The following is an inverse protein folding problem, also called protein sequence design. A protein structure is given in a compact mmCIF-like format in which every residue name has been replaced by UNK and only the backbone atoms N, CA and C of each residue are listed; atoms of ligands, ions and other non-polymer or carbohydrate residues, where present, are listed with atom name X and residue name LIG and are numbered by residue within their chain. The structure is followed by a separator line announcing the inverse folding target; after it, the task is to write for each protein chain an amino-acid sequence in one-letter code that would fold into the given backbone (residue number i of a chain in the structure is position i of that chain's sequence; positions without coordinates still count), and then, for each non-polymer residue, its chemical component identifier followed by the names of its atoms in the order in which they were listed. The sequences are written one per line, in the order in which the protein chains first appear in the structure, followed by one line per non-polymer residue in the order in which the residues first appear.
data_IF_373737364835
#
_entry.id   IF_373737364835
#
_cell.length_a   1.000
_cell.length_b   1.000
_cell.length_c   1.000
_cell.angle_alpha   90.00
_cell.angle_beta   90.00
_cell.angle_gamma   90.00
#
_symmetry.space_group_name_H-M   'P 1'
#
loop_
_entity.id
_entity.type
_entity.pdbx_description
1 polymer ?
#
# COMPACT_ATOMS: atom_id res chain seq x y z
N UNK A 1 21.20 -16.60 -31.33
CA UNK A 1 21.38 -15.52 -30.89
C UNK A 1 20.41 -15.47 -29.38
N UNK A 2 19.65 -16.19 -28.60
CA UNK A 2 19.23 -16.47 -27.67
C UNK A 2 20.47 -16.93 -26.83
N UNK A 3 20.94 -18.05 -27.27
CA UNK A 3 21.87 -18.54 -26.41
C UNK A 3 23.20 -17.91 -26.14
N UNK A 4 23.63 -16.83 -27.17
CA UNK A 4 24.17 -15.71 -26.74
C UNK A 4 24.53 -14.83 -25.18
N UNK A 5 23.71 -14.02 -25.78
CA UNK A 5 22.71 -13.04 -24.35
C UNK A 5 22.84 -13.82 -22.88
N UNK A 6 22.22 -14.90 -22.92
CA UNK A 6 22.50 -15.79 -21.37
C UNK A 6 23.72 -16.42 -21.36
N UNK A 7 24.69 -16.67 -21.88
CA UNK A 7 26.19 -16.79 -21.26
C UNK A 7 26.77 -15.30 -21.24
N UNK A 8 26.60 -14.42 -21.74
CA UNK A 8 27.01 -12.95 -21.50
C UNK A 8 26.47 -12.57 -20.00
N UNK A 9 25.15 -12.86 -19.63
CA UNK A 9 24.58 -12.21 -18.32
C UNK A 9 25.27 -13.43 -17.17
N UNK A 10 25.32 -14.38 -17.24
CA UNK A 10 26.02 -15.77 -16.94
C UNK A 10 27.40 -14.67 -16.17
N UNK A 11 27.97 -14.63 -17.53
CA UNK A 11 29.73 -14.29 -16.97
C UNK A 11 29.75 -12.85 -16.18
N UNK A 12 28.70 -11.80 -16.42
CA UNK A 12 28.07 -10.76 -15.85
C UNK A 12 28.18 -11.19 -14.51
N UNK A 13 27.61 -11.77 -14.09
CA UNK A 13 26.95 -12.06 -12.95
C UNK A 13 28.19 -13.07 -12.28
N UNK A 14 28.74 -13.73 -12.45
CA UNK A 14 30.20 -14.50 -11.89
C UNK A 14 31.22 -13.54 -11.56
N UNK A 15 31.09 -12.63 -13.00
CA UNK A 15 32.18 -11.40 -12.46
C UNK A 15 31.73 -10.65 -11.12
N UNK A 16 30.42 -10.12 -11.29
CA UNK A 16 30.46 -9.19 -9.86
C UNK A 16 30.50 -10.17 -8.25
N UNK A 17 30.24 -11.43 -8.56
CA UNK A 17 30.42 -12.12 -7.19
C UNK A 17 31.78 -12.09 -6.88
N UNK A 18 32.20 -12.40 -8.13
CA UNK A 18 34.18 -12.52 -8.13
C UNK A 18 34.63 -11.06 -7.07
N UNK A 19 33.80 -9.84 -7.37
CA UNK A 19 34.40 -8.51 -7.59
C UNK A 19 34.09 -8.30 -6.19
N UNK A 20 32.77 -9.03 -5.30
CA UNK A 20 32.61 -8.81 -4.30
C UNK A 20 33.21 -9.71 -2.73
N UNK A 21 33.87 -10.89 -3.16
CA UNK A 21 34.41 -11.72 -2.89
C UNK A 21 35.66 -11.29 -2.54
N UNK A 22 36.05 -10.53 -3.76
CA UNK A 22 37.84 -9.88 -3.82
C UNK A 22 37.89 -8.68 -2.94
N UNK A 23 37.14 -7.59 -2.75
CA UNK A 23 36.36 -6.72 -1.87
C UNK A 23 36.23 -7.34 -0.36
N UNK A 24 35.30 -8.00 -0.10
CA UNK A 24 35.38 -8.77 1.31
C UNK A 24 36.35 -9.18 2.05
N UNK A 25 37.59 -9.96 1.01
CA UNK A 25 38.89 -10.57 1.46
C UNK A 25 39.63 -9.48 1.83
N UNK A 26 39.60 -7.77 0.81
CA UNK A 26 40.74 -6.88 1.01
C UNK A 26 40.08 -6.20 2.21
N UNK A 27 39.14 -6.22 2.54
CA UNK A 27 38.51 -5.52 3.62
C UNK A 27 39.19 -6.30 4.97
N UNK A 28 39.08 -7.75 5.01
CA UNK A 28 39.11 -8.34 6.25
C UNK A 28 40.69 -8.64 6.47
N UNK A 29 41.72 -8.44 4.86
CA UNK A 29 42.79 -8.17 5.40
C UNK A 29 43.31 -6.51 5.92
N UNK A 30 42.79 -5.56 5.58
CA UNK A 30 43.11 -4.13 6.34
C UNK A 30 42.62 -4.14 7.41
N UNK A 31 41.33 -5.18 7.82
CA UNK A 31 40.70 -4.94 9.57
C UNK A 31 41.85 -5.59 10.26
N UNK A 32 42.52 -6.80 9.63
CA UNK A 32 43.60 -8.01 10.31
C UNK A 32 45.39 -6.80 10.59
N UNK A 33 44.99 -5.95 9.33
CA UNK A 33 46.42 -5.17 9.80
C UNK A 33 46.64 -4.28 10.35
N UNK A 34 45.15 -3.42 10.63
CA UNK A 34 44.77 -2.67 11.70
C UNK A 34 45.13 -3.01 13.09
N UNK A 35 44.57 -4.37 13.37
CA UNK A 35 44.60 -4.73 14.80
C UNK A 35 45.72 -4.96 15.05
N UNK A 36 46.75 -5.14 14.37
CA UNK A 36 48.27 -5.78 14.13
C UNK A 36 48.70 -4.92 14.79
N UNK A 37 48.63 -3.52 13.85
CA UNK A 37 49.32 -1.86 14.13
C UNK A 37 49.02 -1.25 15.31
N UNK A 38 47.54 -1.52 16.28
CA UNK A 38 46.87 -0.79 17.31
C UNK A 38 47.83 -2.08 18.43
N UNK A 39 47.86 -3.00 18.63
CA UNK A 39 48.26 -4.01 19.26
C UNK A 39 49.87 -3.97 19.85
N UNK A 40 50.31 -3.52 21.44
CA UNK A 40 51.42 -3.42 21.66
C UNK A 40 52.22 -4.74 21.34
N UNK A 41 53.50 -4.45 20.93
CA UNK A 41 54.12 -6.00 21.07
C UNK A 41 54.09 -6.33 21.83
N UNK A 42 53.70 -6.34 23.22
CA UNK A 42 53.82 -7.31 24.07
C UNK A 42 52.33 -8.44 24.31
N UNK A 43 51.13 -7.86 23.48
CA UNK A 43 49.87 -8.39 23.61
C UNK A 43 49.78 -10.61 23.44
N UNK A 44 50.97 -10.70 22.58
CA UNK A 44 50.75 -12.03 21.97
C UNK A 44 51.84 -12.66 22.54
N UNK A 45 52.61 -11.96 23.50
CA UNK A 45 53.56 -12.97 24.11
C UNK A 45 53.09 -13.41 25.83
N UNK A 46 52.08 -12.55 26.01
CA UNK A 46 51.31 -12.86 27.16
C UNK A 46 50.14 -13.65 26.88
N UNK A 47 49.84 -14.60 25.75
CA UNK A 47 48.30 -15.30 25.68
C UNK A 47 49.77 -16.73 25.85
N UNK A 48 50.94 -16.87 25.45
CA UNK A 48 51.85 -18.15 25.30
C UNK A 48 52.17 -18.73 26.54
N UNK A 49 52.55 -17.27 27.75
CA UNK A 49 53.12 -17.72 28.89
C UNK A 49 52.10 -17.80 29.68
N UNK A 50 51.32 -18.81 30.74
CA UNK A 50 50.91 -19.21 31.47
C UNK A 50 51.70 -18.80 33.10
N UNK A 51 52.20 -17.59 33.48
CA UNK A 51 51.99 -17.53 34.58
C UNK A 51 51.44 -16.92 35.46
N UNK A 52 50.48 -17.49 36.59
CA UNK A 52 50.01 -16.56 37.58
C UNK A 52 50.91 -15.82 38.50
N UNK A 53 50.76 -14.46 38.93
CA UNK A 53 51.54 -12.99 39.41
C UNK A 53 50.10 -12.87 40.44
N UNK A 54 49.50 -13.57 41.49
CA UNK A 54 48.63 -13.03 42.22
C UNK A 54 49.76 -11.12 43.33
N UNK A 55 49.28 -10.61 42.54
CA UNK A 55 49.43 -8.91 43.72
C UNK A 55 47.55 -8.92 43.89
N UNK A 56 46.71 -9.28 44.82
CA UNK A 56 45.91 -8.07 45.93
C UNK A 56 46.07 -6.76 46.09
N UNK A 57 46.02 -5.99 45.26
CA UNK A 57 45.65 -4.42 45.72
C UNK A 57 43.96 -4.72 45.79
N UNK A 58 43.66 -4.31 46.76
CA UNK A 58 41.76 -4.50 46.96
C UNK A 58 42.14 -2.31 46.49
N UNK A 59 41.62 -1.88 45.94
CA UNK A 59 41.32 -0.82 45.48
C UNK A 59 39.51 -0.84 45.14
N UNK A 60 38.57 -0.40 46.39
CA UNK A 60 36.97 -0.26 45.86
C UNK A 60 36.88 0.68 44.83
N UNK A 61 37.12 0.22 43.95
CA UNK A 61 36.52 1.21 42.67
C UNK A 61 34.74 0.99 42.70
N UNK A 62 33.91 1.96 42.73
CA UNK A 62 32.53 2.08 42.81
C UNK A 62 32.24 1.37 41.17
N UNK A 63 31.26 0.73 40.57
CA UNK A 63 31.29 0.07 39.08
C UNK A 63 31.03 1.36 38.19
N UNK A 64 32.07 1.23 37.65
CA UNK A 64 31.67 2.60 36.28
C UNK A 64 30.12 2.41 35.96
N UNK A 65 29.42 3.38 35.87
CA UNK A 65 28.20 3.01 35.62
C UNK A 65 28.09 2.17 33.68
N UNK A 66 27.04 1.29 33.94
CA UNK A 66 26.60 0.88 32.47
C UNK A 66 26.26 2.06 31.72
N UNK A 67 27.16 2.02 29.95
CA UNK A 67 26.05 2.87 29.14
C UNK A 67 25.37 2.82 28.96
N UNK A 68 24.46 3.95 29.40
CA UNK A 68 23.06 4.04 28.81
C UNK A 68 22.92 3.41 27.31
N UNK A 69 21.64 2.25 26.97
CA UNK A 69 21.51 1.94 25.99
C UNK A 69 21.49 2.88 25.04
N UNK A 70 22.35 2.70 23.64
CA UNK A 70 22.20 3.45 22.78
C UNK A 70 20.42 3.75 22.16
N UNK A 71 19.83 5.22 21.85
CA UNK A 71 18.49 5.47 21.82
C UNK A 71 18.49 4.38 20.21
N UNK A 72 17.27 3.34 20.10
CA UNK A 72 16.72 3.25 19.02
C UNK A 72 16.67 3.50 18.19
N UNK A 73 16.84 3.72 17.12
CA UNK A 73 16.56 5.07 15.82
C UNK A 73 15.81 4.22 14.93
N UNK A 74 15.14 2.55 15.56
CA UNK A 74 14.25 1.82 14.20
C UNK A 74 13.38 2.96 14.16
N UNK A 75 12.62 2.74 12.64
CA UNK A 75 11.52 3.03 12.29
C UNK A 75 10.53 3.01 11.32
N UNK A 76 9.54 2.82 11.52
CA UNK A 76 8.35 2.25 10.50
C UNK A 76 8.14 3.44 9.33
N UNK A 77 7.61 2.66 8.28
CA UNK A 77 6.60 3.45 6.87
C UNK A 77 5.37 2.62 6.82
N UNK A 78 4.36 3.13 7.81
CA UNK A 78 3.09 2.48 8.01
C UNK A 78 2.12 3.20 6.66
N UNK A 79 1.64 2.07 6.00
CA UNK A 79 0.45 2.83 4.81
C UNK A 79 -0.75 2.00 4.73
N UNK A 80 -1.88 2.46 4.84
CA UNK A 80 -2.91 2.11 4.81
C UNK A 80 -3.74 2.45 3.35
N UNK A 81 -4.51 0.96 2.91
CA UNK A 81 -5.03 0.99 1.69
C UNK A 81 -6.73 0.90 1.83
N UNK A 82 -7.42 1.34 0.97
CA UNK A 82 -9.22 0.85 1.22
C UNK A 82 -9.40 0.72 -0.19
N UNK A 83 -10.45 0.22 -0.13
CA UNK A 83 -11.23 -0.14 -1.79
C UNK A 83 -12.22 0.80 -2.01
N UNK A 84 -13.09 0.37 -2.89
CA UNK A 84 -14.36 1.64 -3.78
C UNK A 84 -14.75 2.13 -3.19
N UNK A 85 -14.35 4.04 -3.05
CA UNK A 85 -14.99 4.54 -2.09
C UNK A 85 -15.77 5.93 -3.01
N UNK A 86 -17.40 5.37 -2.90
CA UNK A 86 -18.06 5.85 -3.82
C UNK A 86 -18.94 7.10 -2.57
N UNK A 87 -18.36 8.42 -2.81
CA UNK A 87 -19.00 9.30 -1.74
C UNK A 87 -19.91 10.34 -2.64
N UNK A 88 -20.80 9.76 -3.25
CA UNK A 88 -22.00 9.71 -4.23
C UNK A 88 -22.77 9.03 -4.07
N UNK A 89 -24.06 9.56 -4.79
CA UNK A 89 -25.05 8.24 -4.90
C UNK A 89 -25.63 8.38 -6.87
N UNK A 90 -25.94 7.53 -7.29
CA UNK A 90 -26.75 7.07 -8.05
C UNK A 90 -27.41 8.89 -8.98
N UNK A 91 -26.93 9.52 -10.10
CA UNK A 91 -27.34 10.61 -10.51
C UNK A 91 -27.91 11.85 -9.47
N UNK A 92 -27.36 12.16 -8.80
CA UNK A 92 -27.37 13.42 -7.67
C UNK A 92 -28.54 12.91 -6.91
N UNK A 93 -29.54 11.34 -6.62
CA UNK A 93 -30.67 11.20 -5.72
C UNK A 93 -30.66 11.66 -4.44
N UNK A 94 -31.37 12.41 -3.81
CA UNK A 94 -31.36 12.40 -3.10
C UNK A 94 -32.49 12.21 -1.82
N UNK A 95 -33.05 11.45 -2.21
CA UNK A 95 -34.78 10.28 -1.28
C UNK A 95 -34.13 9.97 -0.04
N UNK A 96 -34.69 9.72 0.51
CA UNK A 96 -34.57 9.12 2.14
C UNK A 96 -33.91 7.97 1.99
N UNK A 97 -32.33 8.02 3.03
CA UNK A 97 -31.50 6.85 2.86
C UNK A 97 -30.51 6.65 2.09
N UNK A 98 -30.23 7.92 0.94
CA UNK A 98 -29.61 7.75 -0.10
C UNK A 98 -28.28 8.29 0.87
N UNK A 99 -27.12 7.93 -0.30
CA UNK A 99 -25.90 8.91 0.09
C UNK A 99 -25.65 10.35 0.37
N UNK A 100 -26.51 11.13 -0.37
CA UNK A 100 -26.47 12.42 -0.65
C UNK A 100 -27.51 13.31 0.55
N UNK A 101 -28.55 12.25 0.97
CA UNK A 101 -29.10 12.60 2.01
C UNK A 101 -28.25 12.73 3.19
N UNK A 102 -27.91 11.66 3.35
CA UNK A 102 -26.69 11.51 4.52
C UNK A 102 -25.72 12.75 4.38
N UNK A 103 -24.82 12.83 3.47
CA UNK A 103 -23.71 13.62 2.82
C UNK A 103 -24.56 15.33 3.43
N UNK A 104 -26.16 15.55 3.21
CA UNK A 104 -26.65 16.87 3.86
C UNK A 104 -26.49 16.83 4.58
N UNK A 105 -26.74 15.74 5.56
CA UNK A 105 -27.08 15.73 6.84
C UNK A 105 -26.33 15.66 7.96
N UNK A 106 -25.37 15.05 8.15
CA UNK A 106 -24.11 14.16 8.66
C UNK A 106 -22.88 15.30 8.74
N UNK A 107 -22.10 15.69 9.52
CA UNK A 107 -21.10 15.94 9.95
C UNK A 107 -20.01 15.20 8.62
N UNK A 108 -19.42 15.83 7.77
CA UNK A 108 -18.55 14.69 7.32
C UNK A 108 -17.45 13.58 7.79
N UNK A 109 -17.00 14.01 9.23
CA UNK A 109 -16.72 13.30 9.90
C UNK A 109 -17.23 11.57 10.33
N UNK A 110 -18.57 11.94 10.42
CA UNK A 110 -19.43 10.41 10.44
C UNK A 110 -19.18 9.26 9.05
N UNK A 111 -18.98 9.43 8.69
CA UNK A 111 -18.48 8.40 7.67
C UNK A 111 -17.55 7.64 7.62
N UNK A 112 -16.64 7.86 8.13
CA UNK A 112 -15.30 7.30 8.33
C UNK A 112 -14.82 7.20 9.99
N UNK A 113 -15.37 8.11 10.77
CA UNK A 113 -15.59 7.89 12.11
C UNK A 113 -14.73 6.41 13.09
N UNK A 114 -15.46 5.25 12.56
CA UNK A 114 -15.34 4.00 13.06
C UNK A 114 -14.07 3.86 12.54
N UNK A 115 -13.00 4.06 11.31
CA UNK A 115 -12.09 3.55 11.13
C UNK A 115 -10.95 4.46 11.00
N UNK A 116 -10.97 6.13 11.25
CA UNK A 116 -10.31 7.41 11.51
C UNK A 116 -8.88 6.99 12.42
N UNK A 117 -9.42 6.38 13.40
CA UNK A 117 -8.29 6.17 14.55
C UNK A 117 -7.35 4.61 13.96
N UNK A 118 -7.75 4.48 12.52
CA UNK A 118 -6.43 3.51 12.11
C UNK A 118 -5.87 4.38 11.35
N UNK A 119 -6.45 5.25 10.49
CA UNK A 119 -5.54 6.23 9.75
C UNK A 119 -4.89 6.86 10.08
N UNK A 120 -5.46 7.35 11.53
CA UNK A 120 -4.50 8.15 12.48
C UNK A 120 -3.69 8.14 12.77
N UNK A 121 -3.10 6.23 12.57
CA UNK A 121 -2.02 5.97 13.70
C UNK A 121 -0.72 5.34 12.05
N UNK A 122 -1.43 5.48 11.06
CA UNK A 122 -0.31 5.62 9.48
C UNK A 122 0.64 6.68 8.99
N UNK A 123 0.76 6.61 8.48
CA UNK A 123 2.17 7.57 7.59
C UNK A 123 1.13 8.06 6.46
N UNK A 124 0.37 7.29 5.46
CA UNK A 124 -0.27 7.69 4.58
C UNK A 124 -1.42 6.61 4.15
N UNK A 125 -2.69 6.75 4.26
CA UNK A 125 -3.77 6.66 3.74
C UNK A 125 -4.45 6.36 2.42
N UNK A 126 -4.17 5.84 1.37
CA UNK A 126 -4.73 5.76 -0.25
C UNK A 126 -5.91 4.79 -0.50
N UNK A 127 -6.55 5.34 -0.99
CA UNK A 127 -8.18 4.52 -1.38
C UNK A 127 -8.59 5.27 -2.88
N UNK A 128 -9.32 4.04 -3.15
CA UNK A 128 -10.06 4.34 -4.73
C UNK A 128 -11.45 5.26 -4.66
N UNK A 129 -11.08 6.28 -5.04
CA UNK A 129 -11.75 7.32 -5.02
C UNK A 129 -13.01 7.58 -6.80
N UNK A 130 -14.01 6.85 -6.21
CA UNK A 130 -14.92 5.92 -7.19
C UNK A 130 -16.18 7.12 -7.89
N UNK A 131 -15.95 8.09 -7.54
CA UNK A 131 -16.91 9.51 -8.51
C UNK A 131 -16.56 10.83 -8.87
N UNK A 132 -16.95 11.27 -9.17
CA UNK A 132 -16.82 12.83 -9.66
C UNK A 132 -17.10 13.43 -8.84
N UNK A 133 -16.27 14.65 -8.56
CA UNK A 133 -16.50 15.78 -7.30
C UNK A 133 -17.21 17.34 -8.30
N UNK A 134 -18.28 17.68 -8.29
CA UNK A 134 -18.72 19.12 -9.02
C UNK A 134 -19.90 19.45 -8.17
N UNK A 135 -19.59 20.72 -7.98
CA UNK A 135 -20.60 22.03 -7.70
C UNK A 135 -21.47 22.14 -9.14
N UNK A 136 -21.25 21.82 -10.33
CA UNK A 136 -21.52 22.10 -11.32
C UNK A 136 -22.80 21.55 -12.21
N UNK A 137 -24.03 21.51 -13.01
CA UNK A 137 -24.69 21.14 -13.33
C UNK A 137 -24.46 20.32 -14.66
N UNK A 138 -23.74 19.23 -14.44
CA UNK A 138 -22.91 18.45 -15.64
C UNK A 138 -24.22 17.27 -15.98
N UNK A 139 -24.36 17.51 -17.08
CA UNK A 139 -24.45 15.86 -18.62
C UNK A 139 -23.97 14.48 -18.22
N UNK A 140 -24.65 13.67 -17.53
CA UNK A 140 -23.54 11.84 -17.46
C UNK A 140 -23.08 11.85 -19.00
N UNK A 141 -21.95 11.44 -19.27
CA UNK A 141 -21.34 10.42 -20.76
C UNK A 141 -22.78 9.46 -21.42
N UNK A 142 -23.40 9.95 -22.51
CA UNK A 142 -23.72 8.66 -22.30
C UNK A 142 -23.29 7.44 -23.02
N UNK A 143 -23.68 5.66 -22.34
CA UNK A 143 -23.35 4.79 -22.76
C UNK A 143 -24.28 3.58 -23.18
N UNK A 144 -23.62 2.76 -24.16
CA UNK A 144 -24.54 1.99 -24.82
C UNK A 144 -24.84 0.53 -24.47
N UNK A 145 -24.45 0.57 -23.28
CA UNK A 145 -24.80 -0.61 -22.00
C UNK A 145 -25.93 -0.18 -20.78
N UNK A 146 -26.49 -1.29 -20.91
CA UNK A 146 -27.27 -0.87 -19.35
C UNK A 146 -27.46 -2.70 -18.50
N UNK A 147 -27.59 -2.43 -17.52
CA UNK A 147 -27.46 -0.89 -16.30
C UNK A 147 -26.31 -0.33 -16.60
N UNK A 148 -26.27 0.93 -16.80
CA UNK A 148 -25.20 1.79 -16.62
C UNK A 148 -25.52 3.02 -15.46
N UNK A 149 -24.41 3.08 -14.61
CA UNK A 149 -24.45 4.12 -13.27
C UNK A 149 -23.73 5.17 -13.74
N UNK A 150 -24.07 6.37 -12.79
CA UNK A 150 -23.18 7.36 -13.21
C UNK A 150 -22.79 8.03 -11.54
N UNK A 151 -21.88 8.24 -11.12
CA UNK A 151 -21.38 8.92 -9.61
C UNK A 151 -20.93 10.29 -9.75
N UNK A 152 -22.25 11.22 -9.23
CA UNK A 152 -21.37 12.46 -8.72
C UNK A 152 -21.65 13.30 -7.16
N UNK A 153 -21.17 13.77 -6.80
CA UNK A 153 -21.40 14.72 -5.55
C UNK A 153 -21.22 16.38 -5.35
N UNK A 154 -21.07 16.80 -4.89
CA UNK A 154 -20.81 18.30 -4.28
C UNK A 154 -19.45 18.24 -3.94
N UNK A 155 -18.47 19.04 -4.37
CA UNK A 155 -17.13 19.17 -4.03
C UNK A 155 -16.95 19.28 -3.05
N UNK A 156 -17.72 19.09 -1.72
CA UNK A 156 -17.23 19.50 -0.31
C UNK A 156 -17.92 18.39 0.12
N UNK A 157 -18.29 17.31 -0.85
CA UNK A 157 -18.01 15.72 0.40
C UNK A 157 -16.20 15.38 0.47
N UNK A 158 -15.49 16.08 -0.41
CA UNK A 158 -14.18 15.46 -0.19
C UNK A 158 -13.90 16.01 1.36
N UNK A 159 -14.42 16.38 2.35
CA UNK A 159 -13.80 16.54 3.43
C UNK A 159 -14.19 15.56 4.15
N UNK A 160 -15.25 14.69 3.30
CA UNK A 160 -15.16 13.33 4.50
C UNK A 160 -13.92 12.57 4.30
N UNK A 161 -12.98 12.81 3.50
CA UNK A 161 -11.72 11.97 3.20
C UNK A 161 -11.12 12.99 4.39
N UNK A 162 -10.53 14.12 3.99
CA UNK A 162 -9.68 15.16 5.03
C UNK A 162 -9.93 14.94 6.15
N UNK A 163 -11.28 14.39 6.49
CA UNK A 163 -11.73 14.88 7.95
C UNK A 163 -11.08 13.38 8.70
N UNK A 164 -10.99 12.60 7.67
CA UNK A 164 -10.83 11.40 8.49
C UNK A 164 -9.42 10.54 8.22
N UNK A 165 -8.18 11.40 8.21
CA UNK A 165 -6.95 11.30 7.70
C UNK A 165 -6.67 10.23 6.38
N UNK A 166 -7.16 10.75 5.65
CA UNK A 166 -7.19 10.42 4.24
C UNK A 166 -6.15 11.20 3.59
N UNK A 167 -5.10 10.90 2.86
CA UNK A 167 -3.76 11.74 2.29
C UNK A 167 -4.22 11.48 1.04
N UNK A 168 -4.37 10.38 0.80
CA UNK A 168 -4.04 10.50 -1.18
C UNK A 168 -5.71 9.16 -1.63
N UNK A 169 -5.51 9.80 -3.00
CA UNK A 169 -6.88 8.97 -3.45
C UNK A 169 -6.21 8.68 -5.14
N UNK A 170 -6.50 7.09 -5.26
CA UNK A 170 -6.92 6.53 -6.98
C UNK A 170 -7.78 7.28 -7.30
N UNK A 171 -7.75 8.35 -8.39
CA UNK A 171 -8.54 8.67 -9.56
C UNK A 171 -8.36 7.90 -11.05
N UNK A 172 -8.83 6.91 -10.91
CA UNK A 172 -7.92 6.03 -11.87
C UNK A 172 -9.04 4.46 -11.78
N UNK A 173 -10.61 5.02 -12.47
CA UNK A 173 -11.35 3.73 -12.23
C UNK A 173 -12.74 3.98 -13.84
N UNK A 174 -13.23 3.54 -13.44
CA UNK A 174 -14.73 3.20 -14.80
C UNK A 174 -15.37 4.23 -14.37
N UNK A 175 -15.90 4.96 -13.32
CA UNK A 175 -16.22 6.14 -12.64
C UNK A 175 -15.79 7.61 -13.09
N UNK A 176 -14.49 7.58 -13.26
CA UNK A 176 -13.38 8.62 -13.60
C UNK A 176 -13.96 10.20 -14.53
N UNK A 177 -14.78 9.44 -15.66
CA UNK A 177 -14.97 10.38 -16.26
C UNK A 177 -16.58 9.82 -16.58
N UNK A 178 -17.70 10.09 -15.85
CA UNK A 178 -19.20 9.99 -15.49
C UNK A 178 -19.64 11.22 -15.86
N UNK A 179 -18.73 12.07 -16.38
CA UNK A 179 -19.59 13.42 -16.34
C UNK A 179 -18.47 14.18 -17.22
N UNK A 180 -17.70 13.26 -18.45
CA UNK A 180 -16.60 14.11 -18.85
C UNK A 180 -15.40 14.56 -18.27
N UNK A 181 -14.87 15.67 -19.42
CA UNK A 181 -13.91 16.41 -19.14
C UNK A 181 -13.98 17.24 -18.35
N UNK A 182 -15.59 17.91 -18.14
CA UNK A 182 -15.63 19.29 -17.17
C UNK A 182 -16.10 18.31 -16.13
N UNK A 183 -15.83 17.31 -15.32
CA UNK A 183 -16.17 16.54 -14.16
C UNK A 183 -15.10 16.41 -13.59
N UNK A 184 -14.30 15.50 -14.71
CA UNK A 184 -12.74 14.89 -14.18
C UNK A 184 -11.68 16.38 -13.92
N UNK A 185 -11.80 17.51 -14.56
CA UNK A 185 -11.36 18.43 -14.04
C UNK A 185 -11.90 19.06 -12.88
N UNK A 186 -13.03 19.38 -12.06
CA UNK A 186 -13.17 19.59 -11.55
C UNK A 186 -12.90 18.58 -10.52
N UNK A 187 -13.26 17.34 -10.12
CA UNK A 187 -12.77 16.48 -9.22
C UNK A 187 -11.13 17.34 -9.12
N UNK A 188 -10.57 16.74 -10.35
CA UNK A 188 -9.03 17.16 -9.97
C UNK A 188 -8.97 17.95 -9.25
N UNK A 189 -9.40 19.03 -9.42
CA UNK A 189 -9.29 21.03 -8.81
C UNK A 189 -9.78 20.55 -7.37
N UNK A 190 -10.84 19.71 -6.99
CA UNK A 190 -11.16 19.85 -5.45
C UNK A 190 -10.39 18.91 -4.87
N UNK A 191 -9.48 17.65 -5.20
CA UNK A 191 -8.51 16.91 -4.66
C UNK A 191 -7.89 17.78 -4.15
N UNK A 192 -7.09 18.27 -5.19
CA UNK A 192 -5.92 19.72 -5.12
C UNK A 192 -6.04 20.85 -3.87
N UNK A 193 -7.07 21.60 -4.15
CA UNK A 193 -7.61 22.44 -3.06
C UNK A 193 -7.94 21.83 -1.58
N UNK A 194 -8.63 20.91 -1.53
CA UNK A 194 -8.16 19.72 -0.23
C UNK A 194 -7.12 19.14 0.22
N UNK A 195 -6.24 19.78 -0.12
CA UNK A 195 -4.24 19.27 0.03
C UNK A 195 -3.91 17.23 -0.34
N UNK A 196 -5.27 16.60 -1.07
CA UNK A 196 -4.62 15.44 -1.08
C UNK A 196 -4.14 15.08 -2.15
N UNK A 197 -2.73 14.52 -2.30
CA UNK A 197 -2.41 13.23 -3.06
C UNK A 197 -3.07 12.47 -3.67
N UNK A 198 -3.37 12.44 -5.18
CA UNK A 198 -4.06 11.83 -6.32
C UNK A 198 -3.28 10.79 -7.71
N UNK A 199 -3.00 9.92 -7.66
CA UNK A 199 -2.93 9.24 -8.63
C UNK A 199 -3.55 8.70 -9.49
N UNK A 200 -3.27 9.50 -11.04
CA UNK A 200 -4.52 8.95 -12.68
C UNK A 200 -3.39 7.92 -13.41
N UNK A 201 -4.08 7.67 -14.49
CA UNK A 201 -3.63 6.73 -15.44
C UNK A 201 -2.60 7.20 -16.04
N UNK A 202 -1.91 8.75 -15.72
CA UNK A 202 -0.33 9.32 -15.76
C UNK A 202 -0.09 9.90 -15.28
N UNK A 203 -0.56 10.21 -13.73
CA UNK A 203 0.28 10.88 -12.54
C UNK A 203 0.40 9.28 -11.60
N UNK A 204 1.76 9.49 -11.37
CA UNK A 204 2.25 8.86 -10.30
C UNK A 204 2.19 9.36 -9.35
N UNK A 205 1.95 9.05 -7.75
CA UNK A 205 2.27 9.40 -6.38
C UNK A 205 3.25 9.24 -5.92
N UNK A 206 4.04 9.93 -5.16
CA UNK A 206 5.25 9.75 -4.47
C UNK A 206 5.05 10.24 -2.80
N UNK A 207 5.06 9.50 -1.93
CA UNK A 207 4.97 9.52 -0.55
C UNK A 207 6.68 9.32 -0.41
N UNK A 208 7.14 10.53 0.39
CA UNK A 208 8.44 10.02 1.23
C UNK A 208 8.68 10.49 2.49
N UNK A 209 9.20 9.14 3.68
CA UNK A 209 9.75 9.52 4.94
C UNK A 209 10.93 9.19 5.18
N UNK A 210 11.76 10.19 5.93
CA UNK A 210 13.32 9.52 5.65
C UNK A 210 14.06 9.18 4.82
N UNK A 211 13.67 9.70 4.09
CA UNK A 211 14.35 9.75 3.12
C UNK A 211 14.04 8.75 1.49
N UNK A 212 13.53 7.99 2.49
CA UNK A 212 12.89 6.66 1.77
C UNK A 212 11.96 7.06 1.01
N UNK A 213 11.68 7.20 -0.33
CA UNK A 213 10.57 7.08 -1.76
C UNK A 213 9.85 6.16 -2.12
N UNK A 214 8.27 6.45 -1.93
CA UNK A 214 7.59 4.85 -2.08
C UNK A 214 6.55 5.61 -3.47
N UNK A 215 6.37 4.96 -4.43
CA UNK A 215 5.95 5.20 -5.32
C UNK A 215 4.11 4.83 -5.39
N UNK A 216 3.54 5.01 -5.53
CA UNK A 216 1.79 4.25 -5.80
C UNK A 216 1.64 4.89 -7.40
N UNK A 217 1.57 3.55 -8.50
CA UNK A 217 1.13 3.51 -9.79
C UNK A 217 -0.37 2.94 -9.60
N UNK A 218 -1.37 4.36 -10.13
CA UNK A 218 -2.46 3.93 -10.24
C UNK A 218 -2.74 3.61 -11.95
N UNK A 219 -3.48 2.39 -12.60
CA UNK A 219 -3.57 2.19 -13.80
C UNK A 219 -5.23 1.03 -13.53
N UNK A 220 -6.08 1.50 -14.93
CA UNK A 220 -7.01 0.33 -15.08
C UNK A 220 -6.70 -1.02 -15.51
N UNK A 221 -6.78 -2.01 -15.50
CA UNK A 221 -6.92 -3.22 -15.31
C UNK A 221 -7.68 -4.12 -15.73
N UNK A 222 -8.30 -3.86 -17.32
CA UNK A 222 -9.42 -4.54 -18.28
C UNK A 222 -8.85 -5.80 -19.51
N UNK A 223 -7.82 -5.85 -19.30
CA UNK A 223 -7.31 -7.31 -19.90
C UNK A 223 -5.89 -7.78 -19.82
N UNK A 224 -5.53 -8.24 -20.23
CA UNK A 224 -4.08 -8.54 -19.78
C UNK A 224 -3.03 -8.03 -20.31
N UNK A 225 -2.93 -7.42 -21.61
CA UNK A 225 -2.22 -6.13 -22.32
C UNK A 225 -2.19 -5.28 -21.35
N UNK A 226 -2.78 -4.63 -20.72
CA UNK A 226 -2.46 -3.09 -20.07
C UNK A 226 -1.24 -3.30 -19.48
N UNK A 227 -1.09 -4.72 -18.67
CA UNK A 227 0.11 -4.58 -17.98
C UNK A 227 1.76 -4.14 -18.31
N UNK A 228 1.64 -3.95 -19.99
CA UNK A 228 2.73 -3.43 -20.48
C UNK A 228 2.88 -2.29 -19.86
N UNK A 229 2.03 -1.85 -20.32
CA UNK A 229 2.11 0.43 -19.81
C UNK A 229 1.77 0.62 -18.37
N UNK A 230 1.77 -0.43 -17.31
CA UNK A 230 1.54 -0.45 -15.97
C UNK A 230 3.42 -1.01 -15.45
N UNK A 231 3.99 -1.85 -16.03
CA UNK A 231 5.44 -2.24 -16.10
C UNK A 231 6.20 -1.17 -16.54
N UNK A 232 6.06 -0.51 -17.51
CA UNK A 232 6.85 0.62 -18.28
C UNK A 232 7.09 1.50 -16.97
N UNK A 233 5.40 2.18 -16.36
CA UNK A 233 5.30 3.13 -15.63
C UNK A 233 6.25 2.83 -14.15
N UNK A 234 6.33 1.45 -13.59
CA UNK A 234 6.91 0.87 -12.54
C UNK A 234 8.30 0.93 -12.54
N UNK A 235 9.05 0.82 -14.26
CA UNK A 235 10.17 1.12 -14.04
C UNK A 235 10.81 2.57 -14.28
N UNK A 236 10.42 3.04 -14.59
CA UNK A 236 10.00 4.41 -14.41
C UNK A 236 10.30 5.28 -13.04
N UNK A 237 9.30 4.71 -12.40
CA UNK A 237 9.02 5.04 -10.92
C UNK A 237 10.32 4.48 -10.27
N UNK A 238 10.99 3.40 -10.34
CA UNK A 238 11.99 2.71 -9.57
C UNK A 238 13.31 3.59 -9.84
N UNK A 239 13.26 4.07 -10.98
CA UNK A 239 14.63 5.48 -11.14
C UNK A 239 14.31 6.59 -10.15
N UNK A 240 13.44 6.32 -9.13
CA UNK A 240 13.35 7.71 -8.76
C UNK A 240 12.89 7.59 -7.61
N UNK A 241 12.24 5.77 -6.96
CA UNK A 241 12.14 5.67 -5.71
C UNK A 241 12.20 3.86 -4.83
N UNK A 242 12.61 3.70 -3.74
CA UNK A 242 12.74 2.50 -3.61
C UNK A 242 11.86 1.58 -3.55
N UNK A 243 10.33 1.52 -3.51
CA UNK A 243 8.97 0.92 -3.50
C UNK A 243 8.21 1.20 -4.20
N UNK A 244 7.82 -0.01 -5.04
CA UNK A 244 6.71 0.17 -5.71
C UNK A 244 5.76 -0.28 -6.15
N UNK A 245 4.72 0.34 -5.13
CA UNK A 245 3.02 -0.27 -5.31
C UNK A 245 2.15 0.23 -6.52
N UNK A 246 1.38 -0.61 -6.86
CA UNK A 246 0.85 -0.62 -8.19
C UNK A 246 -0.49 -1.04 -7.47
N UNK A 247 -1.48 0.21 -7.64
CA UNK A 247 -2.83 0.14 -7.40
C UNK A 247 -4.11 0.10 -8.50
N UNK A 248 -4.72 -1.15 -9.15
CA UNK A 248 -5.23 -1.16 -9.99
C UNK A 248 -6.72 -1.30 -9.93
N UNK A 249 -7.70 -1.11 -11.01
CA UNK A 249 -9.05 -0.96 -11.14
C UNK A 249 -9.32 -1.63 -12.37
N UNK A 250 -9.91 -3.34 -12.25
CA UNK A 250 -10.40 -3.60 -12.88
C UNK A 250 -10.89 -5.43 -12.28
N UNK A 251 -11.35 -6.16 -13.45
CA UNK A 251 -12.08 -7.44 -13.13
C UNK A 251 -13.61 -7.35 -13.39
N UNK A 252 -14.33 -8.46 -13.19
CA UNK A 252 -15.52 -8.88 -13.25
C UNK A 252 -16.59 -8.34 -12.12
N UNK A 253 -17.93 -7.52 -11.91
CA UNK A 253 -18.12 -7.19 -10.72
C UNK A 253 -19.04 -8.12 -9.94
N UNK A 254 -18.72 -8.50 -8.72
CA UNK A 254 -19.50 -9.00 -7.66
C UNK A 254 -19.62 -10.59 -8.27
N UNK A 255 -17.81 -10.71 -8.78
CA UNK A 255 -17.21 -12.10 -8.26
C UNK A 255 -16.52 -12.51 -7.36
N UNK A 256 -16.02 -13.40 -6.53
CA UNK A 256 -15.10 -13.65 -5.89
C UNK A 256 -13.71 -13.81 -6.34
N UNK A 257 -14.09 -14.65 -7.73
CA UNK A 257 -12.64 -15.21 -8.09
C UNK A 257 -12.12 -14.44 -9.07
N UNK A 258 -10.97 -13.92 -9.13
CA UNK A 258 -10.30 -13.17 -10.01
C UNK A 258 -10.18 -13.80 -11.37
N UNK A 259 -10.62 -12.68 -12.32
CA UNK A 259 -10.44 -13.03 -13.97
C UNK A 259 -9.11 -13.54 -14.28
N UNK A 260 -8.74 -14.86 -15.00
CA UNK A 260 -7.54 -15.20 -15.54
C UNK A 260 -6.62 -14.79 -16.18
N UNK A 261 -7.23 -13.50 -16.43
CA UNK A 261 -6.42 -12.38 -17.23
C UNK A 261 -5.65 -11.26 -16.69
N UNK A 262 -6.58 -10.92 -15.17
CA UNK A 262 -6.23 -10.55 -13.83
C UNK A 262 -5.11 -11.01 -13.32
N UNK A 263 -5.28 -12.05 -13.29
CA UNK A 263 -4.31 -12.95 -12.20
C UNK A 263 -2.82 -12.83 -12.78
N UNK A 264 -3.36 -13.54 -14.39
CA UNK A 264 -1.52 -13.07 -15.31
C UNK A 264 -1.13 -11.51 -15.46
N UNK A 265 -2.10 -10.67 -15.54
CA UNK A 265 -1.41 -9.79 -15.58
C UNK A 265 -0.86 -8.91 -14.31
N UNK A 266 -1.50 -9.29 -12.99
CA UNK A 266 -0.58 -8.80 -11.54
C UNK A 266 0.30 -9.49 -11.48
N UNK A 267 0.76 -11.15 -11.77
CA UNK A 267 1.65 -11.94 -11.55
C UNK A 267 2.82 -11.12 -12.93
N UNK A 268 2.97 -10.66 -14.38
CA UNK A 268 3.62 -9.76 -15.07
C UNK A 268 3.85 -8.81 -14.50
N UNK A 269 3.27 -8.07 -13.35
CA UNK A 269 3.34 -6.48 -13.09
C UNK A 269 4.27 -6.61 -12.05
N UNK A 270 4.35 -7.87 -11.31
CA UNK A 270 5.14 -8.13 -10.31
C UNK A 270 6.31 -8.83 -10.90
N UNK A 271 6.41 -9.56 -11.56
CA UNK A 271 7.63 -9.82 -12.20
C UNK A 271 8.63 -8.57 -13.09
N UNK A 272 7.73 -7.18 -13.47
CA UNK A 272 8.05 -6.64 -14.03
C UNK A 272 8.49 -4.91 -12.74
N UNK A 273 8.97 -5.75 -11.71
CA UNK A 273 9.50 -4.75 -10.62
C UNK A 273 8.28 -4.39 -9.69
N UNK A 274 7.08 -4.36 -9.44
CA UNK A 274 6.39 -3.74 -8.37
C UNK A 274 6.51 -4.80 -6.96
N UNK A 275 6.76 -3.90 -6.14
CA UNK A 275 6.72 -5.27 -4.93
C UNK A 275 5.70 -4.77 -3.76
N UNK A 276 4.65 -4.38 -4.40
CA UNK A 276 3.54 -4.97 -4.03
C UNK A 276 2.35 -4.31 -5.19
N UNK A 277 0.87 -5.12 -5.04
CA UNK A 277 0.25 -5.23 -5.97
C UNK A 277 -1.32 -5.13 -5.33
N UNK A 278 -1.73 -4.76 -5.48
CA UNK A 278 -3.52 -3.76 -5.25
C UNK A 278 -4.52 -3.74 -5.74
N UNK A 279 -6.11 -4.34 -6.08
CA UNK A 279 -6.65 -4.69 -7.01
C UNK A 279 -7.95 -3.67 -6.25
N UNK A 280 -8.81 -3.28 -6.96
CA UNK A 280 -10.12 -2.59 -6.72
C UNK A 280 -11.21 -2.81 -7.92
N UNK A 281 -12.61 -2.05 -7.96
CA UNK A 281 -13.48 -2.94 -8.51
C UNK A 281 -14.43 -4.10 -8.78
N UNK A 282 -14.09 -4.99 -8.17
CA UNK A 282 -15.51 -6.09 -8.51
C UNK A 282 -16.29 -5.58 -7.19
N UNK A 283 -16.43 -4.66 -6.15
CA UNK A 283 -17.02 -4.47 -5.57
C UNK A 283 -17.66 -5.54 -4.29
N UNK A 284 -16.52 -6.72 -4.36
CA UNK A 284 -16.88 -7.72 -3.52
C UNK A 284 -15.32 -8.24 -3.50
N UNK A 285 -15.03 -8.39 -1.87
CA UNK A 285 -13.77 -8.99 -1.39
C UNK A 285 -13.20 -10.14 -2.70
N UNK A 286 -11.66 -9.63 -3.01
CA UNK A 286 -10.87 -11.28 -3.80
C UNK A 286 -10.19 -11.45 -3.39
N UNK A 287 -9.58 -12.64 -2.98
CA UNK A 287 -8.54 -13.29 -2.27
C UNK A 287 -7.45 -12.74 -2.55
N UNK A 288 -5.91 -12.78 -1.95
CA UNK A 288 -4.35 -12.68 -1.91
C UNK A 288 -4.13 -13.68 -2.33
N UNK A 289 -2.65 -13.44 -2.74
CA UNK A 289 -1.54 -14.50 -3.21
C UNK A 289 -0.24 -13.87 -2.98
N UNK A 290 0.69 -14.90 -2.59
CA UNK A 290 1.90 -14.30 -2.93
C UNK A 290 3.01 -14.84 -4.08
N UNK A 291 3.40 -14.07 -4.71
CA UNK A 291 3.98 -14.43 -5.91
C UNK A 291 5.33 -14.15 -5.96
N UNK A 292 5.91 -14.78 -6.34
CA UNK A 292 7.87 -14.41 -5.97
C UNK A 292 7.78 -13.92 -4.91
N UNK A 293 7.51 -13.98 -3.70
CA UNK A 293 7.61 -13.16 -2.62
C UNK A 293 7.10 -12.25 -2.51
N UNK A 294 6.12 -11.48 -3.40
CA UNK A 294 5.53 -9.84 -3.96
C UNK A 294 3.91 -10.41 -3.46
N UNK A 295 3.36 -9.65 -2.78
CA UNK A 295 2.24 -10.01 -2.52
C UNK A 295 1.20 -9.16 -3.49
N UNK A 296 -0.15 -10.11 -3.96
CA UNK A 296 -1.27 -9.56 -4.93
C UNK A 296 -2.24 -9.46 -3.73
N UNK A 297 -3.05 -8.85 -4.06
CA UNK A 297 -4.57 -8.20 -3.48
C UNK A 297 -5.48 -8.37 -4.74
N UNK A 298 -6.28 -8.81 -4.85
CA UNK A 298 -7.11 -8.48 -6.31
C UNK A 298 -8.27 -8.17 -5.83
N UNK A 299 -8.83 -8.18 -4.83
CA UNK A 299 -9.61 -6.87 -4.35
C UNK A 299 -9.99 -6.68 -2.91
N UNK A 300 -9.52 -5.20 -2.54
CA UNK A 300 -10.13 -4.57 -1.02
C UNK A 300 -11.95 -4.57 -0.93
N UNK A 301 -12.43 -5.05 -1.95
CA UNK A 301 -14.08 -4.57 -1.77
C UNK A 301 -14.17 -3.12 -1.64
N UNK A 302 -15.53 -2.78 -1.49
CA UNK A 302 -16.28 -1.72 -1.10
C UNK A 302 -16.18 -0.98 -0.27
N UNK A 303 -15.67 -0.06 0.23
CA UNK A 303 -15.38 0.80 1.61
C UNK A 303 -16.41 1.63 1.98
N UNK A 304 -16.56 2.70 1.57
CA UNK A 304 -17.65 3.86 2.45
C UNK A 304 -18.49 3.97 1.18
N UNK A 305 -19.59 3.20 0.10
CA UNK A 305 -19.86 2.82 -0.93
C UNK A 305 -21.12 3.73 -0.78
N UNK A 306 -21.65 4.63 -1.65
CA UNK A 306 -22.76 5.28 -1.88
C UNK A 306 -23.73 4.73 -2.71
N UNK A 307 -22.61 3.87 -3.80
CA UNK A 307 -23.61 2.97 -4.77
C UNK A 307 -24.90 2.05 -4.95
N UNK A 308 -24.87 1.50 -3.65
CA UNK A 308 -25.94 0.66 -3.28
C UNK A 308 -26.42 0.93 -2.16
N UNK A 309 -27.93 0.64 -1.70
CA UNK A 309 -28.33 0.93 -0.19
C UNK A 309 -27.90 -0.94 0.47
N UNK A 310 -27.79 -1.89 -0.27
CA UNK A 310 -27.47 -3.18 -0.08
C UNK A 310 -26.21 -3.45 -0.71
N UNK A 311 -24.80 -3.14 -0.74
CA UNK A 311 -23.88 -4.03 -1.25
C UNK A 311 -23.53 -4.77 -0.34
N UNK A 312 -22.69 -5.63 -1.36
CA UNK A 312 -22.03 -6.61 0.13
C UNK A 312 -21.48 -5.85 1.12
N UNK A 313 -21.31 -6.61 2.33
CA UNK A 313 -21.07 -5.95 3.57
C UNK A 313 -19.82 -6.36 3.85
N UNK A 314 -18.88 -6.59 3.06
CA UNK A 314 -17.11 -7.21 3.27
C UNK A 314 -16.79 -6.44 2.79
N UNK A 315 -15.30 -5.96 3.60
CA UNK A 315 -14.20 -5.07 3.07
C UNK A 315 -13.01 -5.52 3.50
N UNK A 316 -12.17 -5.31 2.79
CA UNK A 316 -10.91 -5.33 3.94
C UNK A 316 -10.03 -3.77 4.16
N UNK A 317 -9.10 -3.62 5.16
CA UNK A 317 -8.16 -2.29 4.68
C UNK A 317 -6.95 -3.51 4.60
N UNK A 318 -6.29 -3.08 3.94
CA UNK A 318 -4.97 -3.74 3.75
C UNK A 318 -4.06 -2.09 4.31
N UNK A 319 -2.69 -2.48 5.12
CA UNK A 319 -1.78 -2.34 5.75
C UNK A 319 -0.72 -3.00 5.59
N UNK A 320 0.08 -2.25 5.03
CA UNK A 320 1.93 -2.06 4.81
C UNK A 320 2.79 -1.37 5.67
N UNK A 321 3.77 -2.36 6.20
CA UNK A 321 4.84 -1.34 7.21
C UNK A 321 6.07 -2.22 6.62
N UNK A 322 6.76 -1.19 5.99
CA UNK A 322 7.90 -1.34 5.48
C UNK A 322 9.11 -0.86 6.85
N UNK A 323 9.71 -1.45 7.11
CA UNK A 323 10.60 -1.69 8.71
C UNK A 323 12.07 -1.24 8.33
N UNK A 324 12.59 -0.11 9.23
CA UNK A 324 14.40 0.20 8.81
C UNK A 324 14.60 -0.22 10.47
N UNK A 325 16.23 -0.60 10.34
CA UNK A 325 16.57 -0.62 11.74
C UNK A 325 17.36 1.14 12.27
N UNK A 326 18.40 0.95 12.77
CA UNK A 326 18.78 2.65 13.48
C UNK A 326 19.60 2.89 12.57
N UNK A 327 20.07 1.79 11.61
CA UNK A 327 21.30 2.95 10.44
C UNK A 327 20.15 3.20 9.52
N UNK A 328 18.78 3.20 9.66
CA UNK A 328 17.73 3.36 8.42
C UNK A 328 17.74 2.72 6.76
N UNK A 329 18.29 1.42 7.31
CA UNK A 329 18.50 0.54 6.30
C UNK A 329 16.94 -0.38 6.18
N UNK A 330 16.58 -0.50 5.12
CA UNK A 330 14.98 -1.41 4.50
C UNK A 330 15.37 -2.63 5.16
N UNK A 331 14.73 -3.72 6.23
CA UNK A 331 15.25 -4.74 6.70
C UNK A 331 13.55 -5.55 6.08
N UNK A 332 12.62 -4.93 5.98
CA UNK A 332 11.44 -5.90 5.28
C UNK A 332 10.41 -5.46 5.88
N UNK A 333 9.20 -5.92 4.97
CA UNK A 333 8.11 -5.76 4.69
C UNK A 333 6.84 -7.03 5.80
N UNK A 334 5.99 -5.94 6.72
CA UNK A 334 5.31 -6.36 6.83
C UNK A 334 3.49 -6.31 6.48
N UNK A 335 2.89 -7.17 6.01
CA UNK A 335 1.58 -6.62 5.99
C UNK A 335 0.25 -7.45 6.77
N UNK A 336 -0.70 -6.64 7.31
CA UNK A 336 -1.73 -6.80 7.95
C UNK A 336 -3.45 -6.52 6.99
N UNK A 337 -3.76 -7.67 6.93
CA UNK A 337 -5.44 -7.74 6.33
C UNK A 337 -6.66 -7.37 7.61
N UNK A 338 -7.14 -6.21 7.30
CA UNK A 338 -7.80 -5.48 8.96
C UNK A 338 -9.53 -5.73 8.17
N UNK A 339 -10.41 -6.86 8.46
CA UNK A 339 -11.67 -7.39 8.15
C UNK A 339 -12.57 -6.53 8.44
N UNK A 340 -13.27 -5.85 8.08
CA UNK A 340 -14.04 -4.45 7.59
C UNK A 340 -15.78 -4.97 7.41
N UNK A 341 -16.64 -4.55 8.02
CA UNK A 341 -18.15 -4.15 7.65
C UNK A 341 -17.94 -2.89 6.20
N UNK A 342 -18.60 -2.72 5.44
CA UNK A 342 -19.06 -1.89 4.54
C UNK A 342 -19.78 -0.79 4.68
N UNK A 343 -20.92 -1.16 6.17
CA UNK A 343 -21.93 -0.50 7.11
C UNK A 343 -22.11 -1.42 8.10
N UNK A 344 -22.63 -0.88 8.65
CA UNK A 344 -23.12 -1.01 10.61
C UNK A 344 -24.51 -1.12 11.07
N UNK A 345 -25.18 -0.66 10.00
CA UNK A 345 -26.86 -0.39 10.10
C UNK A 345 -27.67 -2.18 9.26
N UNK A 346 -28.62 -1.72 8.89
CA UNK A 346 -29.34 -2.78 8.92
C UNK A 346 -29.18 -2.86 7.08
N UNK A 347 -29.34 -1.15 7.18
CA UNK A 347 -29.09 -0.91 5.57
C UNK A 347 -27.88 -0.20 5.53
N UNK A 348 -27.18 -0.01 4.55
CA UNK A 348 -26.09 1.16 4.13
C UNK A 348 -26.39 2.18 4.56
N UNK A 349 -25.56 2.32 6.39
CA UNK A 349 -25.43 3.67 6.56
C UNK A 349 -24.28 4.53 6.59
N UNK A 350 -23.44 4.15 5.27
CA UNK A 350 -22.41 4.65 4.69
C UNK A 350 -21.75 4.35 6.07
N UNK A 351 -21.35 3.62 7.12
CA UNK A 351 -20.06 4.23 8.35
C UNK A 351 -19.61 2.74 8.34
N UNK A 352 -18.30 2.40 7.62
CA UNK A 352 -17.48 1.16 7.34
C UNK A 352 -16.72 1.13 8.94
N UNK A 353 -16.85 -0.14 9.43
CA UNK A 353 -16.16 -0.12 10.73
C UNK A 353 -15.22 -1.36 10.63
N UNK A 354 -14.60 -1.90 11.63
CA UNK A 354 -13.94 -3.36 11.81
C UNK A 354 -15.09 -4.31 12.03
N UNK A 355 -14.66 -5.43 11.83
CA UNK A 355 -15.35 -6.85 12.73
C UNK A 355 -14.55 -6.86 13.92
N UNK A 356 -15.29 -6.95 14.94
CA UNK A 356 -15.31 -7.09 16.20
C UNK A 356 -15.22 -8.61 16.41
N UNK A 357 -16.09 -9.24 15.55
CA UNK A 357 -16.97 -10.69 15.71
C UNK A 357 -15.92 -11.57 15.24
N UNK A 358 -14.81 -12.37 16.24
CA UNK A 358 -13.93 -13.07 15.80
C UNK A 358 -14.17 -13.89 14.81
N UNK A 359 -15.50 -14.64 14.70
CA UNK A 359 -15.47 -15.83 13.63
C UNK A 359 -16.10 -15.14 12.67
N UNK A 360 -16.55 -14.25 12.44
CA UNK A 360 -16.69 -13.15 11.16
C UNK A 360 -15.34 -12.49 10.54
N UNK A 361 -14.66 -12.26 11.45
CA UNK A 361 -13.22 -11.77 10.81
C UNK A 361 -12.54 -12.77 10.68
N UNK A 362 -12.14 -14.48 11.40
CA UNK A 362 -11.56 -15.08 10.91
C UNK A 362 -12.01 -15.58 9.86
N UNK A 363 -13.62 -15.83 9.26
CA UNK A 363 -13.49 -16.73 7.90
C UNK A 363 -13.84 -15.29 7.01
N UNK A 364 -13.26 -13.77 7.33
CA UNK A 364 -12.52 -12.98 5.89
C UNK A 364 -11.37 -13.54 5.65
N UNK A 365 -10.58 -13.40 6.96
CA UNK A 365 -9.13 -13.58 6.58
C UNK A 365 -9.38 -14.93 5.88
N UNK A 366 -9.67 -16.25 6.47
CA UNK A 366 -9.38 -17.79 5.86
C UNK A 366 -10.06 -17.22 4.45
N UNK A 367 -11.08 -16.28 3.60
CA UNK A 367 -11.44 -15.90 2.62
C UNK A 367 -10.19 -15.40 1.64
N UNK A 368 -9.63 -14.68 2.03
CA UNK A 368 -8.80 -13.86 1.39
C UNK A 368 -7.25 -14.61 1.53
N UNK A 369 -7.30 -15.50 2.59
CA UNK A 369 -5.96 -17.00 2.21
C UNK A 369 -6.33 -17.97 0.77
N UNK A 370 -7.49 -17.50 0.44
CA UNK A 370 -7.84 -18.83 -0.21
C UNK A 370 -8.55 -20.50 0.38
N UNK A 371 -8.99 -19.98 1.61
CA UNK A 371 -9.11 -21.34 2.41
C UNK A 371 -10.75 -21.49 2.59
N UNK A 372 -11.61 -20.78 1.95
CA UNK A 372 -12.89 -20.85 2.01
C UNK A 372 -13.15 -20.32 1.01
N UNK A 373 -14.05 -20.12 -0.07
CA UNK A 373 -14.98 -19.51 -1.48
C UNK A 373 -16.08 -18.18 -0.88
N UNK A 374 -16.20 -18.38 0.29
CA UNK A 374 -16.78 -17.12 0.62
C UNK A 374 -16.43 -16.46 1.72
N UNK A 375 -16.76 -15.33 1.91
CA UNK A 375 -15.97 -14.33 3.41
C UNK A 375 -17.39 -13.91 4.06
N UNK A 376 -18.71 -14.66 3.92
CA UNK A 376 -20.10 -14.30 3.91
C UNK A 376 -20.16 -15.35 5.19
#
# INVERSE_FOLDING_TARGET
MKNFFSAIGEKIRANRVAVSIIAIVLAIAIVVATIAFVLPDNFFKNLVSGESNQTVVSVDSEPEPEPEPEPDNSFEIKMTFAGDTIIACYKDITSSGSFNEYANKKDPSYFLEKIKPIFEKDDFTFINLENVLSDKKLTPVERDYSPAFWFKSKASNVNILTSSSVEGVSFTNNHTNDYGTAGYNDTIATIKAAGLEYATQTKTVYFTKNDYKIAIICSGLWYEGQSADIIRRVKEASEVSDFQIVFFHGGTEKVHAPDNYKVRAARKIVDGGADLVIGSHPHVLQPREIYNGVEIIYSLGNFCYGGHRRPENRCVLYQVTLNFDKEGIYTGVNSEIIPCYVYTGSVNNYQPAVIENEKEKQRVLDFMDGKVDSPL
#
